data_IF_415585657864
#
_entry.id   IF_415585657864
#
_cell.length_a   1.000
_cell.length_b   1.000
_cell.length_c   1.000
_cell.angle_alpha   90.00
_cell.angle_beta   90.00
_cell.angle_gamma   90.00
#
_symmetry.space_group_name_H-M   'P 1'
#
loop_
_entity.id
_entity.type
_entity.pdbx_description
1 polymer ?
#
# COMPACT_ATOMS: atom_id res chain seq x y z
N UNK A 1 -0.40 -2.36 -9.61
CA UNK A 1 -1.33 -1.94 -9.58
C UNK A 1 -1.88 -1.12 -8.44
N UNK A 2 -2.47 -1.93 -7.58
CA UNK A 2 -2.38 -1.50 -6.07
C UNK A 2 -1.85 -0.36 -5.64
N UNK A 3 -0.58 -0.89 -5.23
CA UNK A 3 0.73 0.19 -4.51
C UNK A 3 0.76 1.29 -5.69
N UNK A 4 0.99 1.25 -6.92
CA UNK A 4 0.91 2.01 -7.74
C UNK A 4 -0.24 3.12 -7.70
N UNK A 5 -1.13 3.08 -7.43
CA UNK A 5 -2.48 3.69 -7.12
C UNK A 5 -2.61 4.42 -6.18
N UNK A 6 -2.24 4.02 -5.12
CA UNK A 6 -2.29 4.36 -3.63
C UNK A 6 -0.98 5.79 -3.30
N UNK A 7 0.56 5.34 -4.40
CA UNK A 7 1.32 6.13 -4.44
C UNK A 7 0.48 7.99 -4.89
N UNK A 8 0.09 7.54 -6.45
CA UNK A 8 -0.47 8.40 -7.05
C UNK A 8 -1.37 9.23 -6.55
N UNK A 9 -2.68 8.21 -5.75
CA UNK A 9 -3.34 9.38 -4.69
C UNK A 9 -2.86 9.93 -3.67
N UNK A 10 -1.68 9.40 -3.03
CA UNK A 10 -0.95 10.02 -2.02
C UNK A 10 -0.66 10.99 -2.31
N UNK A 11 0.25 11.11 -3.39
CA UNK A 11 1.11 12.51 -3.90
C UNK A 11 -0.12 13.57 -4.49
N UNK A 12 -1.01 13.12 -5.27
CA UNK A 12 -2.54 13.75 -5.52
C UNK A 12 -3.00 14.34 -4.77
N UNK A 13 -2.65 13.79 -2.94
CA UNK A 13 -3.58 14.42 -1.74
C UNK A 13 -2.73 15.62 -1.27
N UNK A 14 -1.57 15.40 -1.67
CA UNK A 14 -0.39 16.45 -1.11
C UNK A 14 -0.41 17.56 -2.26
N UNK A 15 -0.78 17.47 -3.30
CA UNK A 15 -0.84 18.44 -4.16
C UNK A 15 -1.93 19.75 -4.07
N UNK A 16 -1.54 21.07 -4.09
CA UNK A 16 -2.37 22.14 -4.32
C UNK A 16 -3.58 21.57 -6.04
N UNK A 17 -4.57 22.26 -5.51
CA UNK A 17 -5.55 22.56 -4.31
C UNK A 17 -6.03 21.97 -3.86
N UNK A 18 -5.25 20.15 -4.03
CA UNK A 18 -6.33 18.93 -3.35
C UNK A 18 -5.83 18.81 -2.00
N UNK A 19 -4.55 18.99 -1.28
CA UNK A 19 -4.21 19.40 0.17
C UNK A 19 -5.69 20.00 1.11
N UNK A 20 -5.65 21.29 0.51
CA UNK A 20 -6.71 22.24 1.24
C UNK A 20 -7.91 21.48 1.25
N UNK A 21 -8.44 20.66 0.29
CA UNK A 21 -9.50 19.88 0.41
C UNK A 21 -9.64 18.65 1.45
N UNK A 22 -8.73 17.96 0.98
CA UNK A 22 -8.18 16.98 1.85
C UNK A 22 -8.37 17.09 3.23
N UNK A 23 -7.08 18.12 3.64
CA UNK A 23 -7.07 18.93 5.02
C UNK A 23 -9.04 19.10 5.57
N UNK A 24 -9.71 19.96 4.76
CA UNK A 24 -10.93 20.12 4.59
C UNK A 24 -12.33 18.92 5.38
N UNK A 25 -11.82 18.13 4.57
CA UNK A 25 -12.77 16.40 4.92
C UNK A 25 -11.99 15.37 5.35
N UNK A 26 -11.05 16.18 6.09
CA UNK A 26 -9.94 14.96 6.68
C UNK A 26 -10.01 13.73 5.56
N UNK A 27 -9.93 13.74 4.57
CA UNK A 27 -9.18 12.91 3.78
C UNK A 27 -7.65 12.01 4.17
N UNK A 28 -7.64 10.58 4.67
CA UNK A 28 -6.33 10.40 5.04
C UNK A 28 -5.74 9.68 4.26
N UNK A 29 -4.15 9.55 4.35
CA UNK A 29 -3.67 9.20 3.56
C UNK A 29 -3.44 7.35 3.08
N UNK A 30 -3.81 7.03 2.15
CA UNK A 30 -3.81 5.71 1.32
C UNK A 30 -2.79 4.69 2.52
N UNK A 31 -2.91 3.46 2.92
CA UNK A 31 -1.61 2.71 3.63
C UNK A 31 -1.39 1.79 2.11
N UNK A 32 0.06 1.81 1.61
CA UNK A 32 -0.02 0.89 0.78
C UNK A 32 -0.05 -0.50 1.35
N UNK A 33 -0.36 -1.71 0.03
CA UNK A 33 -0.46 -2.77 0.22
C UNK A 33 0.90 -3.46 0.37
N UNK A 34 1.55 -3.44 1.81
CA UNK A 34 2.33 -4.36 2.52
C UNK A 34 2.28 -5.50 1.86
N UNK A 35 3.08 -6.28 1.23
CA UNK A 35 3.28 -7.70 0.86
C UNK A 35 4.41 -7.91 2.04
N UNK A 36 3.55 -8.17 3.01
CA UNK A 36 3.87 -9.66 4.28
C UNK A 36 4.08 -10.19 3.70
N UNK A 37 5.07 -10.70 3.05
CA UNK A 37 5.48 -11.84 2.83
C UNK A 37 5.38 -12.78 4.29
N UNK A 38 4.16 -13.55 3.74
CA UNK A 38 3.94 -14.35 5.38
C UNK A 38 5.30 -14.98 5.56
N UNK A 39 5.89 -14.85 6.64
CA UNK A 39 6.82 -15.34 7.65
C UNK A 39 6.50 -16.81 7.08
N UNK A 40 5.19 -17.35 6.83
CA UNK A 40 5.00 -18.66 6.57
C UNK A 40 5.50 -18.88 5.02
N UNK A 41 5.41 -18.15 4.16
CA UNK A 41 5.54 -18.12 2.74
C UNK A 41 6.97 -18.43 1.93
N UNK A 42 7.88 -17.27 3.00
CA UNK A 42 9.52 -18.30 2.96
C UNK A 42 9.61 -19.41 3.17
N UNK A 43 8.98 -20.50 3.83
CA UNK A 43 8.94 -21.59 4.39
C UNK A 43 9.35 -22.60 2.86
N UNK A 44 10.82 -22.77 2.48
CA UNK A 44 10.87 -23.61 0.97
C UNK A 44 10.15 -24.78 1.77
N UNK A 45 9.45 -25.36 0.71
CA UNK A 45 8.82 -26.78 0.84
C UNK A 45 9.72 -27.89 1.20
N UNK A 46 9.31 -28.43 2.12
CA UNK A 46 10.15 -29.58 2.54
C UNK A 46 10.34 -30.51 1.73
N UNK A 47 10.65 -30.86 0.30
CA UNK A 47 10.56 -32.15 -0.60
C UNK A 47 10.87 -33.07 0.21
N UNK A 48 10.07 -34.02 0.68
CA UNK A 48 10.51 -35.79 0.83
C UNK A 48 9.93 -36.65 0.07
N UNK A 49 11.17 -36.98 -0.52
CA UNK A 49 10.99 -37.92 -1.21
C UNK A 49 10.89 -39.54 -0.82
N UNK A 50 9.79 -39.84 -0.61
CA UNK A 50 10.07 -41.38 0.37
C UNK A 50 9.24 -42.58 -0.75
#
# INVERSE_FOLDING_TARGET
>A
AYNDAVTDYNINREKFPQNVISSTFDFKTAALLDVVEKAEERTAPKVSFT
#
